data_IF_106229640704
#
_entry.id   IF_106229640704
#
_cell.length_a   1.000
_cell.length_b   1.000
_cell.length_c   1.000
_cell.angle_alpha   90.00
_cell.angle_beta   90.00
_cell.angle_gamma   90.00
#
_symmetry.space_group_name_H-M   'P 1'
#
loop_
_entity.id
_entity.type
_entity.pdbx_description
1 polymer ?
#
# COMPACT_ATOMS: atom_id res chain seq x y z
N UNK A 1 0.24 -26.61 -29.24
CA UNK A 1 0.12 -24.50 -28.32
C UNK A 1 -1.35 -24.46 -28.18
N UNK A 2 -2.52 -24.33 -28.13
CA UNK A 2 -3.64 -24.35 -27.46
C UNK A 2 -3.67 -24.73 -26.28
N UNK A 3 -3.45 -25.80 -25.87
CA UNK A 3 -3.51 -26.37 -24.97
C UNK A 3 -2.30 -25.48 -23.58
N UNK A 4 -1.17 -26.01 -24.16
CA UNK A 4 -0.33 -25.86 -23.17
C UNK A 4 0.17 -23.94 -23.09
N UNK A 5 -0.02 -23.36 -24.28
CA UNK A 5 0.60 -22.17 -24.12
C UNK A 5 -0.45 -20.96 -23.83
N UNK A 6 -1.76 -21.72 -23.91
CA UNK A 6 -3.30 -20.89 -23.95
C UNK A 6 -3.53 -19.81 -24.87
N UNK A 7 -2.73 -20.62 -26.59
CA UNK A 7 -2.84 -19.46 -27.68
C UNK A 7 -3.60 -20.26 -28.66
N UNK A 8 -4.68 -20.18 -28.36
CA UNK A 8 -5.49 -20.88 -29.38
C UNK A 8 -5.44 -20.21 -31.22
N UNK A 9 -5.24 -19.12 -31.19
CA UNK A 9 -5.61 -17.86 -32.28
C UNK A 9 -3.88 -18.62 -33.31
N UNK A 10 -3.49 -18.71 -32.26
CA UNK A 10 -1.87 -18.88 -32.47
C UNK A 10 -1.42 -19.54 -33.71
N UNK A 11 -1.72 -21.05 -32.85
CA UNK A 11 -1.96 -22.28 -33.03
C UNK A 11 -3.25 -22.60 -34.46
N UNK A 12 -3.78 -22.13 -34.48
CA UNK A 12 -4.80 -21.94 -36.00
C UNK A 12 -3.95 -21.64 -37.18
N UNK A 13 -3.98 -20.36 -37.14
CA UNK A 13 -3.20 -19.34 -38.12
C UNK A 13 -1.98 -20.07 -38.47
N UNK A 14 -1.24 -20.38 -37.89
CA UNK A 14 0.33 -21.53 -37.34
C UNK A 14 -0.11 -22.48 -38.88
N UNK A 15 -0.77 -23.15 -38.31
CA UNK A 15 -1.01 -24.51 -39.34
C UNK A 15 -1.47 -24.28 -40.66
N UNK A 16 -2.56 -22.86 -40.90
CA UNK A 16 -3.19 -22.77 -41.80
C UNK A 16 -1.89 -22.09 -42.56
N UNK A 17 -1.25 -21.33 -41.99
CA UNK A 17 0.25 -20.35 -42.92
C UNK A 17 1.04 -21.98 -43.67
N UNK A 18 1.17 -23.06 -42.19
CA UNK A 18 2.06 -23.88 -42.71
C UNK A 18 1.17 -24.85 -44.05
N UNK A 19 -0.16 -25.32 -44.08
CA UNK A 19 -0.38 -26.25 -44.87
C UNK A 19 -1.01 -25.41 -46.41
N UNK A 20 -0.55 -23.78 -46.25
CA UNK A 20 -0.77 -22.78 -47.60
C UNK A 20 -1.93 -22.95 -47.85
N UNK A 21 -3.20 -23.03 -46.94
CA UNK A 21 -4.50 -23.21 -47.41
C UNK A 21 -5.24 -22.45 -46.12
N UNK A 22 -6.90 -22.42 -45.97
CA UNK A 22 -7.76 -21.79 -45.05
C UNK A 22 -8.92 -23.01 -45.17
N UNK A 23 -8.65 -23.87 -45.80
CA UNK A 23 -9.88 -24.87 -45.94
C UNK A 23 -10.10 -25.83 -45.08
N UNK A 24 -8.93 -26.17 -43.95
CA UNK A 24 -9.18 -26.79 -42.37
C UNK A 24 -9.12 -25.84 -41.55
N UNK A 25 -9.42 -24.39 -41.73
CA UNK A 25 -9.77 -23.28 -40.72
C UNK A 25 -11.42 -23.67 -39.50
N UNK A 26 -12.01 -24.14 -39.88
CA UNK A 26 -13.22 -24.51 -39.22
C UNK A 26 -12.90 -25.48 -38.28
N UNK A 27 -12.45 -26.67 -38.86
CA UNK A 27 -12.18 -27.98 -37.50
C UNK A 27 -11.09 -27.07 -36.94
N UNK A 28 -9.68 -26.76 -37.01
CA UNK A 28 -8.46 -26.84 -36.45
C UNK A 28 -9.25 -25.59 -35.29
N UNK A 29 -10.30 -24.26 -35.65
CA UNK A 29 -11.06 -23.64 -34.35
C UNK A 29 -11.71 -24.61 -33.50
N UNK A 30 -12.36 -25.30 -33.80
CA UNK A 30 -13.10 -26.24 -33.08
C UNK A 30 -12.08 -27.15 -32.07
N UNK A 31 -11.02 -27.46 -32.95
CA UNK A 31 -9.99 -28.75 -32.06
C UNK A 31 -9.21 -27.53 -31.09
N UNK A 32 -8.75 -26.31 -31.50
CA UNK A 32 -8.32 -25.15 -30.87
C UNK A 32 -8.86 -24.79 -29.66
N UNK A 33 -10.43 -24.31 -30.21
CA UNK A 33 -10.93 -24.05 -28.98
C UNK A 33 -11.35 -25.21 -27.51
N UNK A 34 -12.03 -26.09 -28.46
CA UNK A 34 -11.78 -27.67 -27.26
C UNK A 34 -11.01 -27.90 -26.19
N UNK A 35 -9.71 -27.70 -27.38
CA UNK A 35 -8.35 -27.97 -26.38
C UNK A 35 -7.79 -27.04 -25.34
N UNK A 36 -8.22 -25.90 -25.71
CA UNK A 36 -8.06 -24.43 -24.71
C UNK A 36 -9.09 -24.54 -23.37
N UNK A 37 -10.65 -24.75 -23.68
CA UNK A 37 -11.32 -25.17 -22.96
C UNK A 37 -10.88 -26.18 -21.99
N UNK A 38 -10.48 -27.30 -22.34
CA UNK A 38 -10.52 -28.65 -21.74
C UNK A 38 -9.43 -28.17 -20.35
N UNK A 39 -8.26 -27.52 -21.14
CA UNK A 39 -7.01 -27.53 -20.37
C UNK A 39 -7.32 -26.48 -19.19
N UNK A 40 -8.40 -25.40 -19.51
CA UNK A 40 -8.20 -24.43 -18.30
C UNK A 40 -8.89 -25.29 -17.10
N UNK A 41 -9.56 -26.41 -17.03
CA UNK A 41 -10.14 -27.07 -16.27
C UNK A 41 -9.33 -27.81 -15.05
N UNK A 42 -8.28 -27.59 -16.06
CA UNK A 42 -7.53 -28.58 -14.98
C UNK A 42 -6.17 -27.51 -14.66
N UNK A 43 -5.59 -26.48 -15.87
CA UNK A 43 -4.63 -25.92 -15.30
C UNK A 43 -4.80 -24.38 -16.02
N UNK A 44 -5.15 -23.39 -14.89
CA UNK A 44 -5.56 -22.32 -14.96
C UNK A 44 -4.32 -21.66 -16.23
N UNK A 45 -2.91 -22.15 -15.61
CA UNK A 45 -1.92 -21.27 -16.48
C UNK A 45 -1.39 -21.73 -17.29
N UNK A 46 -1.13 -20.56 -18.55
CA UNK A 46 0.18 -21.55 -19.27
C UNK A 46 1.38 -21.77 -19.00
N UNK A 47 2.34 -22.34 -19.15
CA UNK A 47 3.35 -23.34 -18.83
C UNK A 47 4.41 -22.12 -18.84
N UNK A 48 4.35 -21.04 -19.50
CA UNK A 48 4.92 -19.37 -19.05
C UNK A 48 4.69 -19.05 -17.88
N UNK A 49 3.35 -18.85 -17.59
CA UNK A 49 2.96 -18.29 -16.31
C UNK A 49 3.00 -19.11 -14.76
N UNK A 50 3.22 -20.56 -15.06
CA UNK A 50 2.73 -21.48 -14.06
C UNK A 50 4.12 -21.48 -13.26
N UNK A 51 5.55 -20.50 -13.46
CA UNK A 51 6.37 -20.73 -12.76
C UNK A 51 6.39 -19.54 -11.97
N UNK A 52 5.79 -18.52 -12.50
CA UNK A 52 5.38 -17.36 -11.55
C UNK A 52 4.20 -17.75 -10.52
N UNK A 53 3.03 -18.05 -10.98
CA UNK A 53 2.29 -18.29 -10.22
C UNK A 53 2.39 -19.23 -9.19
N UNK A 54 3.45 -20.34 -9.19
CA UNK A 54 4.28 -20.56 -8.28
C UNK A 54 5.03 -20.16 -6.59
N UNK A 55 5.75 -19.00 -7.83
CA UNK A 55 6.06 -18.04 -6.61
C UNK A 55 5.41 -17.34 -6.11
N UNK A 56 3.99 -17.08 -6.32
CA UNK A 56 2.86 -16.37 -5.85
C UNK A 56 3.43 -14.49 -6.31
N UNK A 57 4.52 -14.72 -7.41
CA UNK A 57 4.60 -13.65 -8.26
C UNK A 57 3.93 -13.39 -9.83
N UNK A 58 2.49 -13.68 -9.89
CA UNK A 58 1.92 -13.48 -11.12
C UNK A 58 0.79 -12.37 -10.65
N UNK A 59 1.18 -11.50 -11.65
CA UNK A 59 0.26 -10.37 -11.87
C UNK A 59 -0.67 -10.68 -13.04
N UNK A 60 -2.43 -11.20 -12.37
CA UNK A 60 -3.11 -11.57 -13.25
C UNK A 60 -4.04 -10.30 -12.74
N UNK A 61 -4.65 -9.46 -13.48
CA UNK A 61 -6.03 -8.39 -13.96
C UNK A 61 -6.36 -7.53 -12.85
N UNK A 62 -5.45 -7.69 -11.63
CA UNK A 62 -5.50 -6.66 -10.27
C UNK A 62 -3.74 -5.90 -10.65
N UNK A 63 -3.81 -5.18 -11.36
CA UNK A 63 -2.38 -4.48 -11.67
C UNK A 63 -2.33 -3.73 -10.40
N UNK A 64 -3.02 -3.36 -9.19
CA UNK A 64 -3.00 -2.60 -8.19
C UNK A 64 -2.56 -3.41 -7.07
N UNK A 65 -2.91 -4.80 -6.67
CA UNK A 65 -2.59 -5.89 -5.56
C UNK A 65 -1.15 -6.21 -6.54
N UNK A 66 -0.68 -6.07 -7.23
CA UNK A 66 0.65 -6.85 -7.72
C UNK A 66 1.77 -5.37 -7.30
N UNK A 67 1.46 -4.50 -7.74
CA UNK A 67 2.16 -3.14 -6.76
C UNK A 67 2.45 -3.37 -5.80
N UNK A 68 1.45 -3.63 -5.00
CA UNK A 68 1.19 -3.25 -3.69
C UNK A 68 1.75 -4.61 -2.82
N UNK A 69 2.17 -5.98 -3.45
CA UNK A 69 2.53 -7.03 -2.95
C UNK A 69 4.08 -6.54 -3.49
N UNK A 70 4.71 -5.96 -4.03
CA UNK A 70 6.02 -5.87 -4.66
C UNK A 70 6.71 -4.48 -3.66
N UNK A 71 5.41 -3.43 -3.09
CA UNK A 71 6.02 -2.40 -2.52
C UNK A 71 6.59 -3.43 -1.05
N UNK A 72 7.52 -2.31 -0.82
CA UNK A 72 8.12 -2.94 0.64
C UNK A 72 7.73 -1.46 1.58
N UNK A 73 6.99 -1.39 2.79
CA UNK A 73 6.92 -0.71 3.98
C UNK A 73 8.24 0.44 3.57
N UNK A 74 9.06 0.00 4.01
CA UNK A 74 10.50 0.88 4.01
C UNK A 74 10.96 1.69 3.01
N UNK A 75 10.27 1.05 1.79
CA UNK A 75 9.91 2.40 0.52
C UNK A 75 9.43 3.59 0.07
N UNK A 76 8.56 3.69 1.05
CA UNK A 76 7.43 4.75 1.11
C UNK A 76 7.04 4.96 2.54
N UNK A 77 7.82 4.62 3.04
CA UNK A 77 7.71 5.33 4.34
C UNK A 77 8.82 6.74 4.28
N UNK A 78 8.00 7.79 4.84
CA UNK A 78 8.67 8.91 5.57
C UNK A 78 9.41 9.29 6.52
N UNK A 79 10.66 9.84 6.65
CA UNK A 79 11.53 9.99 8.05
C UNK A 79 11.44 11.38 8.24
N UNK A 80 10.70 12.51 7.60
CA UNK A 80 10.63 13.76 7.95
C UNK A 80 9.28 14.74 8.62
N UNK A 81 8.85 13.83 9.94
CA UNK A 81 8.15 14.11 10.74
C UNK A 81 9.27 14.73 12.03
N UNK A 82 8.48 15.76 12.76
CA UNK A 82 8.73 16.32 13.62
C UNK A 82 8.30 15.76 15.02
N UNK A 83 8.93 14.86 15.69
CA UNK A 83 8.39 14.66 17.33
C UNK A 83 8.25 15.49 18.29
N UNK A 84 6.91 15.73 18.63
CA UNK A 84 6.65 16.34 20.03
C UNK A 84 6.42 15.17 21.37
N UNK A 85 6.42 16.28 22.78
CA UNK A 85 6.09 15.26 23.73
C UNK A 85 5.37 15.54 24.70
N UNK A 86 4.48 14.47 25.38
CA UNK A 86 3.39 15.43 25.68
C UNK A 86 3.33 16.46 26.79
N UNK A 87 4.71 16.61 27.41
CA UNK A 87 4.92 17.54 28.78
C UNK A 87 5.25 18.90 27.91
N UNK A 88 5.32 19.18 26.55
CA UNK A 88 6.03 20.26 26.06
C UNK A 88 4.94 21.80 26.06
N UNK A 89 5.03 23.30 26.00
CA UNK A 89 3.88 23.66 26.15
C UNK A 89 3.76 24.21 24.68
N UNK A 90 2.32 24.78 24.42
CA UNK A 90 2.39 25.40 22.75
C UNK A 90 2.86 26.11 22.32
N UNK A 91 3.74 26.91 22.91
CA UNK A 91 5.14 27.99 22.65
C UNK A 91 5.82 27.33 22.12
N UNK A 92 6.97 25.75 22.32
CA UNK A 92 7.25 25.16 22.17
C UNK A 92 7.26 24.19 21.02
N UNK A 93 5.93 24.36 21.01
CA UNK A 93 4.93 23.23 20.08
C UNK A 93 4.87 23.82 18.87
N UNK A 94 4.58 25.11 18.86
CA UNK A 94 4.61 26.38 17.73
C UNK A 94 5.66 26.43 17.26
N UNK A 95 6.59 26.39 17.85
CA UNK A 95 8.18 26.65 17.05
C UNK A 95 8.70 25.19 16.20
N UNK A 96 8.49 24.03 16.85
CA UNK A 96 8.49 22.87 16.38
C UNK A 96 7.84 22.85 14.92
N UNK A 97 6.55 23.47 15.15
CA UNK A 97 5.15 23.89 13.54
C UNK A 97 6.28 24.64 12.41
N UNK A 98 7.01 25.32 13.30
CA UNK A 98 7.48 26.36 12.33
C UNK A 98 8.86 25.85 11.25
N UNK A 99 9.10 25.30 11.81
CA UNK A 99 10.32 24.13 11.29
C UNK A 99 9.61 22.89 10.31
N UNK A 100 8.55 22.31 10.90
CA UNK A 100 8.02 20.92 10.47
C UNK A 100 7.71 21.24 8.61
N UNK A 101 7.69 20.49 7.56
CA UNK A 101 6.83 20.07 6.69
C UNK A 101 5.70 19.74 6.92
N UNK A 102 5.54 19.13 7.83
CA UNK A 102 4.09 17.89 7.74
C UNK A 102 3.64 18.44 8.86
N UNK A 103 2.22 18.06 8.31
CA UNK A 103 0.53 19.32 9.35
C UNK A 103 0.42 17.54 10.27
N UNK A 104 1.26 16.77 10.29
CA UNK A 104 1.16 15.68 11.71
C UNK A 104 2.25 15.41 12.49
N UNK A 105 2.03 15.52 13.71
CA UNK A 105 3.03 15.49 14.65
C UNK A 105 2.67 14.25 15.70
N UNK A 106 4.08 13.48 15.65
CA UNK A 106 3.78 12.20 16.56
C UNK A 106 4.26 12.63 17.55
N UNK A 107 3.14 12.31 19.14
CA UNK A 107 3.42 12.42 20.69
C UNK A 107 3.90 11.41 20.82
N UNK A 108 5.54 11.40 20.83
CA UNK A 108 6.08 10.89 21.79
C UNK A 108 6.74 10.67 22.95
N UNK A 109 6.75 9.39 24.09
CA UNK A 109 7.22 9.59 25.46
C UNK A 109 8.91 9.62 25.71
N UNK A 110 9.41 9.41 26.70
CA UNK A 110 10.81 9.82 26.80
C UNK A 110 11.80 8.42 26.35
N UNK A 111 10.68 7.20 26.04
CA UNK A 111 11.24 5.68 25.90
C UNK A 111 10.90 5.88 24.27
N UNK A 112 9.90 7.08 23.37
CA UNK A 112 9.87 6.95 22.13
C UNK A 112 8.82 5.77 21.79
N UNK A 113 8.09 5.65 22.71
CA UNK A 113 7.11 4.75 22.86
C UNK A 113 5.86 5.71 21.95
N UNK A 114 4.73 5.82 21.28
CA UNK A 114 3.66 6.54 20.34
C UNK A 114 2.62 6.81 21.48
N UNK A 115 2.31 7.48 21.92
CA UNK A 115 0.93 8.22 22.71
C UNK A 115 0.03 8.66 22.02
N UNK A 116 0.41 9.37 20.78
CA UNK A 116 -0.74 10.10 20.26
C UNK A 116 -0.30 10.71 18.99
N UNK A 117 -1.13 11.33 18.45
CA UNK A 117 -0.87 12.37 17.46
C UNK A 117 -1.35 14.11 17.80
N UNK A 118 -0.57 14.74 17.00
CA UNK A 118 -1.51 16.22 17.26
C UNK A 118 -1.27 16.29 15.69
N UNK A 119 -2.76 17.00 15.26
CA UNK A 119 -3.03 17.08 13.78
C UNK A 119 -3.10 19.04 13.90
N UNK A 120 -2.25 19.66 12.54
CA UNK A 120 -2.43 21.01 12.72
C UNK A 120 -3.54 21.89 12.71
N UNK A 121 -4.31 20.98 12.25
CA UNK A 121 -5.88 21.73 11.89
C UNK A 121 -6.59 21.71 13.32
N UNK A 122 -6.08 20.93 14.14
CA UNK A 122 -6.65 21.03 15.69
C UNK A 122 -6.26 22.29 16.73
N UNK A 123 -5.12 22.74 16.24
CA UNK A 123 -4.38 24.02 16.82
C UNK A 123 -4.30 25.22 16.15
N UNK A 124 -4.67 25.26 14.93
CA UNK A 124 -4.17 26.18 14.07
C UNK A 124 -4.86 27.54 14.51
N UNK A 125 -6.46 27.54 15.53
CA UNK A 125 -7.00 28.66 15.92
C UNK A 125 -6.29 28.98 17.11
N UNK A 126 -5.33 28.29 17.94
CA UNK A 126 -5.13 28.49 19.58
C UNK A 126 -3.70 28.75 18.49
N UNK A 127 -2.89 28.57 17.42
CA UNK A 127 -1.15 28.88 17.70
C UNK A 127 -0.93 29.79 17.74
N UNK A 128 -1.66 31.15 17.13
CA UNK A 128 -1.15 32.20 17.10
C UNK A 128 -1.37 33.19 18.16
N UNK A 129 -2.23 32.56 18.99
CA UNK A 129 -2.34 33.40 20.44
C UNK A 129 -1.38 33.24 21.46
N UNK A 130 -0.96 34.05 21.87
CA UNK A 130 0.39 34.08 22.43
C UNK A 130 0.57 33.67 24.19
N UNK A 131 -0.62 34.62 24.26
CA UNK A 131 -1.46 34.23 25.93
C UNK A 131 -1.65 32.86 26.48
N UNK A 132 -1.97 31.70 25.33
CA UNK A 132 -2.00 30.36 25.65
C UNK A 132 -0.63 29.65 25.82
N UNK A 133 0.56 30.16 25.13
CA UNK A 133 1.60 29.22 25.26
C UNK A 133 2.03 28.54 26.36
N UNK A 134 1.96 29.29 27.37
CA UNK A 134 2.23 28.52 29.00
C UNK A 134 0.92 27.76 29.05
N UNK A 135 -0.37 28.17 28.88
CA UNK A 135 -1.36 27.84 29.59
C UNK A 135 -1.73 26.19 29.08
N UNK A 136 -1.14 25.72 27.76
CA UNK A 136 -1.68 24.52 27.51
C UNK A 136 -0.18 23.85 27.17
N UNK A 137 -0.56 22.27 27.10
CA UNK A 137 0.53 21.18 26.79
C UNK A 137 0.23 20.32 25.99
N UNK A 138 1.02 20.31 25.41
CA UNK A 138 0.65 18.95 24.01
C UNK A 138 -0.19 18.18 24.22
N UNK A 139 -0.01 17.34 25.11
CA UNK A 139 -1.12 16.27 26.22
C UNK A 139 -2.82 16.69 25.50
N UNK A 140 -3.15 17.98 26.15
CA UNK A 140 -4.50 18.50 25.78
C UNK A 140 -4.90 18.28 24.26
N UNK A 141 -3.82 18.04 23.28
CA UNK A 141 -4.17 18.57 22.09
C UNK A 141 -4.43 17.05 21.08
N UNK A 142 -3.35 16.37 21.92
CA UNK A 142 -3.43 14.79 21.95
C UNK A 142 -4.34 13.96 21.54
N UNK A 143 -4.71 13.38 20.13
CA UNK A 143 -5.64 12.80 19.94
C UNK A 143 -4.79 10.77 19.51
N UNK A 144 -5.79 9.90 19.87
CA UNK A 144 -5.54 9.05 19.60
C UNK A 144 -5.61 8.53 17.59
N UNK A 145 -4.16 8.01 17.36
CA UNK A 145 -4.06 7.98 15.75
C UNK A 145 -5.36 7.11 15.48
N UNK A 146 -6.30 7.03 14.22
CA UNK A 146 -7.30 6.62 13.48
C UNK A 146 -6.86 4.56 13.75
N UNK A 147 -5.46 4.83 13.49
CA UNK A 147 -5.09 3.70 13.25
C UNK A 147 -3.51 3.74 13.39
N UNK A 148 -2.83 1.94 13.60
CA UNK A 148 -1.80 2.23 13.74
C UNK A 148 -0.97 1.01 12.99
N UNK A 149 0.19 1.30 12.25
CA UNK A 149 0.96 0.52 10.94
C UNK A 149 1.98 -0.15 11.99
N UNK A 150 2.29 -1.51 12.08
CA UNK A 150 3.52 -2.29 12.23
C UNK A 150 4.34 -2.52 11.36
N UNK A 151 5.83 -2.43 11.21
CA UNK A 151 6.66 -2.61 10.16
C UNK A 151 6.38 -3.84 9.33
N UNK A 152 6.22 -4.64 10.14
CA UNK A 152 5.48 -5.99 9.78
C UNK A 152 4.44 -6.50 8.59
N UNK A 153 3.44 -5.22 8.87
CA UNK A 153 1.98 -5.03 8.01
C UNK A 153 2.60 -5.86 7.00
N UNK A 154 1.61 -6.15 5.84
CA UNK A 154 1.77 -6.31 4.47
C UNK A 154 0.85 -5.24 3.91
N UNK A 155 1.48 -4.29 2.74
CA UNK A 155 1.08 -3.46 2.22
C UNK A 155 -0.73 -3.35 1.70
N UNK A 156 -0.44 -4.51 1.43
CA UNK A 156 -2.65 -5.27 1.47
C UNK A 156 -3.35 -4.67 2.71
N UNK A 157 -2.79 -4.69 3.80
CA UNK A 157 -3.04 -4.46 4.94
C UNK A 157 -3.10 -3.03 5.19
N UNK A 158 -1.71 -2.50 5.07
CA UNK A 158 -1.86 -0.66 5.09
C UNK A 158 -2.78 0.10 4.41
N UNK A 159 -2.81 -0.40 3.00
CA UNK A 159 -4.29 0.16 2.57
C UNK A 159 -4.97 -0.18 3.06
N UNK A 160 -5.73 -1.19 3.32
CA UNK A 160 -7.02 -1.58 4.03
C UNK A 160 -7.02 -0.39 5.07
N UNK A 161 -6.36 -0.42 6.12
CA UNK A 161 -6.24 0.75 7.51
C UNK A 161 -6.50 2.03 6.79
N UNK A 162 -5.48 2.61 5.54
CA UNK A 162 -6.23 3.52 4.53
C UNK A 162 -7.94 3.95 4.69
N UNK A 163 -7.99 3.04 4.00
CA UNK A 163 -9.01 3.08 3.46
C UNK A 163 -10.30 2.82 4.35
N UNK A 164 -10.33 2.33 4.90
CA UNK A 164 -11.17 2.21 6.48
C UNK A 164 -11.05 3.83 7.14
N UNK A 165 -10.65 3.82 7.58
CA UNK A 165 -9.57 5.29 8.42
C UNK A 165 -9.93 6.53 7.73
N UNK A 166 -9.60 6.81 6.10
CA UNK A 166 -9.82 7.88 5.37
C UNK A 166 -8.82 8.85 5.56
N UNK A 167 -7.52 8.09 6.63
CA UNK A 167 -6.36 9.09 6.88
C UNK A 167 -5.96 9.35 6.01
N UNK A 168 -5.10 10.31 5.99
CA UNK A 168 -4.24 10.89 4.53
C UNK A 168 -2.45 10.57 5.76
N UNK A 169 -2.33 10.38 6.36
CA UNK A 169 -1.27 9.47 7.77
C UNK A 169 -1.50 8.63 8.61
N UNK A 170 -1.01 7.65 8.92
CA UNK A 170 -0.74 6.53 9.87
C UNK A 170 0.64 6.80 10.17
N UNK A 171 0.64 6.51 11.64
CA UNK A 171 2.14 6.29 12.37
C UNK A 171 2.44 5.10 12.03
N UNK A 172 3.49 4.56 12.18
CA UNK A 172 4.10 3.42 11.93
C UNK A 172 4.95 2.88 13.27
N UNK A 173 4.70 2.07 14.10
CA UNK A 173 5.27 1.62 15.38
C UNK A 173 6.08 -0.18 15.04
N UNK A 174 7.16 0.35 15.77
CA UNK A 174 7.52 -1.19 16.15
C UNK A 174 6.73 -2.67 16.65
N UNK A 175 7.30 -3.08 17.03
CA UNK A 175 6.61 -4.62 17.46
C UNK A 175 7.00 -3.98 19.56
N UNK A 176 7.29 -3.16 19.59
CA UNK A 176 8.15 -2.87 20.99
C UNK A 176 6.81 -1.79 21.44
N UNK A 177 6.24 -1.06 20.27
CA UNK A 177 5.39 -0.34 20.28
C UNK A 177 5.80 1.73 19.84
N UNK A 178 7.47 1.26 19.63
CA UNK A 178 7.84 2.55 19.29
C UNK A 178 7.75 3.22 18.73
N UNK A 179 7.18 4.25 18.48
CA UNK A 179 7.18 5.31 16.59
C UNK A 179 8.88 5.06 16.16
N UNK A 180 8.30 4.70 14.77
CA UNK A 180 9.46 4.80 13.92
C UNK A 180 9.06 5.67 13.09
N UNK A 181 7.87 5.98 12.34
CA UNK A 181 7.81 6.98 11.01
C UNK A 181 6.35 7.30 11.12
N UNK A 182 5.90 7.78 10.03
CA UNK A 182 4.95 7.79 9.40
C UNK A 182 4.80 7.33 7.83
N UNK A 183 3.51 6.76 7.30
CA UNK A 183 3.38 6.57 6.12
C UNK A 183 1.53 7.49 5.49
N UNK A 184 2.39 8.08 4.50
CA UNK A 184 1.23 8.67 3.73
C UNK A 184 0.38 8.03 2.55
N UNK A 185 -0.81 8.37 2.68
CA UNK A 185 -1.69 8.11 1.78
C UNK A 185 -1.15 8.21 0.22
N UNK A 186 -0.67 7.02 -0.68
CA UNK A 186 -0.18 6.48 -1.46
C UNK A 186 -1.22 6.96 -2.88
#
# INVERSE_FOLDING_TARGET
MSGVMHAPLTGIFLIAELTGGYDLFLPLMMVSVSSYLTIMIFEPHSIYSMRLAKKGELITHHKDKAVLTLMNIDSVVETDFEKVRPDMDLGEMVKVISQAKRNLFPVVDVNGELLGIVVLDDIRNIMFRQELYHRFKVEKFMISPPARINVTDSMEEVMKKFDDTKAWNLPVINEEGKYKLSLIHI
#
